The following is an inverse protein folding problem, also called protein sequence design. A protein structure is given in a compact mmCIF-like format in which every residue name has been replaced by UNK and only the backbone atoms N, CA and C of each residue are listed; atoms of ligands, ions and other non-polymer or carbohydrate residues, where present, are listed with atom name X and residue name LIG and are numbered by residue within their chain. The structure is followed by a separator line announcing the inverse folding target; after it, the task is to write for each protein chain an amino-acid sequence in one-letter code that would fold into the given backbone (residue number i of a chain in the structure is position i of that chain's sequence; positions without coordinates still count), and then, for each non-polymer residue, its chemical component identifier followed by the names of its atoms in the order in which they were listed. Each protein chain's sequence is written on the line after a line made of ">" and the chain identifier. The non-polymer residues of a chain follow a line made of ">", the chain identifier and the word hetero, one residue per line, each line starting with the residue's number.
data_IF_953610866328
#
_entry.id   IF_953610866328
#
_cell.length_a   1.000
_cell.length_b   1.000
_cell.length_c   1.000
_cell.angle_alpha   90.00
_cell.angle_beta   90.00
_cell.angle_gamma   90.00
#
_symmetry.space_group_name_H-M   'P 1'
#
loop_
_entity.id
_entity.type
_entity.pdbx_description
1 polymer ?
#
# COMPACT_ATOMS: atom_id res chain seq x y z
N UNK A 1 -25.08 -3.26 -1.57
CA UNK A 1 -24.06 -2.81 -0.71
C UNK A 1 -24.45 -1.38 -1.50
N UNK A 2 -23.65 -0.37 -0.79
CA UNK A 2 -23.58 0.96 -0.48
C UNK A 2 -22.23 1.67 -1.47
N UNK A 3 -22.33 2.43 -2.10
CA UNK A 3 -21.08 3.00 -2.62
C UNK A 3 -19.51 3.14 -1.64
N UNK A 4 -19.99 3.65 -0.57
CA UNK A 4 -19.17 3.25 0.86
C UNK A 4 -18.37 1.75 0.88
N UNK A 5 -19.81 0.87 0.61
CA UNK A 5 -19.29 -0.15 1.31
C UNK A 5 -18.94 -0.82 0.37
N UNK A 6 -18.45 -0.67 -1.16
CA UNK A 6 -18.20 -1.36 -1.58
C UNK A 6 -16.26 -0.98 -2.11
N UNK A 7 -16.11 0.31 -1.16
CA UNK A 7 -15.18 1.48 -1.89
C UNK A 7 -14.20 0.08 -0.37
N UNK A 8 -15.12 0.76 0.79
CA UNK A 8 -13.99 -0.55 1.86
C UNK A 8 -13.51 -1.68 1.72
N UNK A 9 -15.06 -2.48 1.00
CA UNK A 9 -14.20 -3.73 0.84
C UNK A 9 -12.83 -3.94 -0.35
N UNK A 10 -12.86 -3.18 -1.54
CA UNK A 10 -11.94 -2.78 -2.23
C UNK A 10 -10.42 -2.34 -0.93
N UNK A 11 -10.62 -1.31 -0.38
CA UNK A 11 -9.70 -1.35 0.39
C UNK A 11 -8.87 -2.64 1.35
N UNK A 12 -10.07 -3.04 1.87
CA UNK A 12 -9.39 -3.97 2.98
C UNK A 12 -9.06 -5.08 1.67
N UNK A 13 -9.81 -5.99 0.82
CA UNK A 13 -9.20 -6.80 -0.15
C UNK A 13 -7.50 -6.59 -0.74
N UNK A 14 -7.60 -5.19 -1.08
CA UNK A 14 -6.60 -5.29 -1.34
C UNK A 14 -5.21 -4.83 -0.05
N UNK A 15 -5.48 -4.61 1.27
CA UNK A 15 -4.69 -4.67 2.68
C UNK A 15 -4.39 -6.12 2.46
N UNK A 16 -5.62 -7.16 2.54
CA UNK A 16 -5.04 -8.42 3.00
C UNK A 16 -4.45 -8.98 2.15
N UNK A 17 -4.35 -8.93 0.82
CA UNK A 17 -3.51 -9.47 -0.21
C UNK A 17 -2.36 -9.23 -0.45
N UNK A 18 -1.63 -7.91 0.78
CA UNK A 18 -0.30 -7.75 0.67
C UNK A 18 -0.15 -8.37 2.38
N UNK A 19 -0.64 -8.13 3.50
CA UNK A 19 -0.93 -8.45 4.54
C UNK A 19 -0.68 -10.33 5.06
N UNK A 20 -0.68 -10.52 3.65
CA UNK A 20 -0.70 -12.46 3.58
C UNK A 20 0.88 -13.34 3.56
N UNK A 21 1.62 -11.97 3.23
CA UNK A 21 3.10 -12.46 2.55
C UNK A 21 3.66 -12.67 3.49
N UNK A 22 4.25 -12.27 5.07
CA UNK A 22 4.60 -13.04 6.00
C UNK A 22 4.08 -13.37 7.37
N UNK A 23 2.66 -14.17 6.83
CA UNK A 23 2.35 -14.79 7.79
C UNK A 23 1.54 -14.04 8.95
N UNK A 24 1.09 -13.07 8.70
CA UNK A 24 0.43 -11.54 9.98
C UNK A 24 -0.05 -11.58 8.68
N UNK A 25 -1.37 -11.55 8.75
CA UNK A 25 -2.63 -11.07 7.69
C UNK A 25 -3.92 -9.82 8.61
N UNK A 26 -2.98 -9.08 9.86
CA UNK A 26 -3.74 -8.13 10.38
C UNK A 26 -3.15 -7.22 10.20
N UNK A 27 -1.79 -6.75 10.08
CA UNK A 27 -0.43 -5.73 9.78
C UNK A 27 -0.07 -6.05 8.68
N UNK A 28 0.45 -5.06 8.03
CA UNK A 28 1.10 -5.36 6.70
C UNK A 28 2.97 -4.59 7.58
N UNK A 29 3.74 -5.15 7.23
CA UNK A 29 5.60 -4.94 7.30
C UNK A 29 5.63 -4.21 6.78
N UNK A 30 6.71 -3.64 6.92
CA UNK A 30 7.57 -2.63 6.01
C UNK A 30 8.15 -2.76 4.83
N UNK A 31 8.12 -4.10 4.32
CA UNK A 31 8.43 -4.70 2.94
C UNK A 31 7.09 -4.77 2.15
N UNK A 32 6.33 -5.49 3.26
CA UNK A 32 5.13 -5.88 2.47
C UNK A 32 3.69 -4.36 2.06
N UNK A 33 4.03 -3.36 3.03
CA UNK A 33 4.06 -1.97 2.42
C UNK A 33 4.44 -1.33 1.76
N UNK A 34 6.05 -1.81 1.58
CA UNK A 34 6.34 -1.37 0.13
C UNK A 34 6.15 -1.71 -1.21
N UNK A 35 6.00 -3.00 -0.88
CA UNK A 35 5.13 -3.80 -2.04
C UNK A 35 4.18 -3.02 -2.95
N UNK A 36 3.49 -2.92 -1.68
CA UNK A 36 2.02 -2.42 -1.88
C UNK A 36 1.98 -1.03 -2.31
N UNK A 37 2.62 -0.06 -1.87
CA UNK A 37 2.87 1.62 -2.99
C UNK A 37 3.27 0.89 -4.11
N UNK A 38 4.24 0.64 -4.74
CA UNK A 38 5.21 0.38 -5.69
C UNK A 38 4.11 -0.28 -6.70
N UNK A 39 3.26 -1.15 -6.11
CA UNK A 39 2.30 -1.54 -7.07
C UNK A 39 1.05 -1.38 -7.42
N UNK A 40 0.64 -0.86 -6.28
CA UNK A 40 -0.61 -0.39 -6.31
C UNK A 40 -0.74 1.13 -6.27
N UNK A 41 -0.26 1.92 -5.97
CA UNK A 41 0.10 3.35 -5.90
C UNK A 41 1.64 3.57 -6.55
N UNK A 42 1.40 3.58 -8.23
CA UNK A 42 2.76 4.37 -8.84
C UNK A 42 3.04 6.05 -8.74
N UNK A 43 1.45 6.39 -8.88
CA UNK A 43 1.35 7.60 -8.60
C UNK A 43 1.99 8.47 -7.48
N UNK A 44 1.67 8.14 -6.59
CA UNK A 44 2.10 8.51 -5.26
C UNK A 44 3.77 8.40 -5.24
N UNK A 45 4.47 7.66 -5.75
CA UNK A 45 5.94 7.83 -5.76
C UNK A 45 6.23 8.32 -6.94
N UNK A 46 5.57 8.47 -8.06
CA UNK A 46 6.12 9.67 -8.97
C UNK A 46 6.01 11.05 -8.51
N UNK A 47 4.92 10.78 -7.70
CA UNK A 47 4.90 12.72 -7.26
C UNK A 47 5.70 12.44 -5.80
N UNK A 48 6.05 11.82 -4.90
CA UNK A 48 7.02 11.92 -4.27
C UNK A 48 8.92 11.92 -4.58
N UNK A 49 8.85 11.42 -5.65
CA UNK A 49 10.58 11.17 -6.04
C UNK A 49 10.79 13.26 -7.31
N UNK A 50 9.62 14.28 -7.01
CA UNK A 50 9.39 14.92 -7.33
C UNK A 50 10.02 15.89 -6.10
N UNK A 51 9.63 15.84 -4.83
CA UNK A 51 9.69 16.26 -3.62
C UNK A 51 10.67 15.38 -2.84
N UNK A 52 11.50 14.65 -3.09
CA UNK A 52 12.39 14.79 -1.68
C UNK A 52 14.32 14.32 -2.58
N UNK A 53 15.17 14.89 -2.32
CA UNK A 53 16.56 14.30 -2.41
C UNK A 53 16.13 13.84 -1.07
N UNK A 54 16.68 12.41 -0.94
CA UNK A 54 16.81 11.87 0.24
C UNK A 54 17.99 11.33 -0.05
N UNK A 55 19.08 12.34 0.42
CA UNK A 55 20.59 12.12 0.73
C UNK A 55 20.25 11.36 2.09
N UNK A 56 20.50 9.99 1.29
CA UNK A 56 21.55 9.36 2.41
C UNK A 56 22.89 9.74 2.62
N UNK A 57 23.22 11.13 3.92
CA UNK A 57 24.37 10.86 4.53
C UNK A 57 24.66 9.48 5.39
#
# INVERSE_FOLDING_TARGET
>A
MTELETAMVMIINVFDKYSRKDGKGDTLCKGELKTLIEKELPGILGNAKDKSEVKNS
#
